data_IF_720836897977
#
_entry.id   IF_720836897977
#
_cell.length_a   1.000
_cell.length_b   1.000
_cell.length_c   1.000
_cell.angle_alpha   90.00
_cell.angle_beta   90.00
_cell.angle_gamma   90.00
#
_symmetry.space_group_name_H-M   'P 1'
#
loop_
_entity.id
_entity.type
_entity.pdbx_description
1 polymer ?
#
# COMPACT_ATOMS: atom_id res chain seq x y z
N UNK A 1 13.45 -13.13 12.05
CA UNK A 1 14.04 -14.10 11.38
C UNK A 1 15.76 -14.20 11.10
N UNK A 2 16.14 -15.37 11.63
CA UNK A 2 17.67 -15.77 11.87
C UNK A 2 17.82 -16.48 10.00
N UNK A 3 18.22 -15.47 9.40
CA UNK A 3 18.37 -16.05 7.97
C UNK A 3 19.83 -16.63 7.95
N UNK A 4 20.57 -18.31 7.69
CA UNK A 4 21.18 -18.97 7.87
C UNK A 4 22.63 -18.15 7.30
N UNK A 5 23.70 -17.67 7.79
CA UNK A 5 24.85 -16.99 7.25
C UNK A 5 25.36 -17.99 6.06
N UNK A 6 24.87 -18.89 4.91
CA UNK A 6 25.17 -19.32 3.66
C UNK A 6 24.30 -18.66 3.04
N UNK A 7 23.44 -18.23 2.92
CA UNK A 7 22.25 -17.29 2.21
C UNK A 7 22.87 -15.95 1.43
N UNK A 8 23.37 -15.32 2.60
CA UNK A 8 23.91 -14.10 1.82
C UNK A 8 25.03 -13.96 0.95
N UNK A 9 25.99 -15.04 1.65
CA UNK A 9 27.21 -15.12 0.42
C UNK A 9 26.65 -15.72 -1.25
N UNK A 10 25.32 -16.66 -1.15
CA UNK A 10 24.72 -16.74 -1.88
C UNK A 10 24.19 -15.89 -2.90
N UNK A 11 23.39 -14.99 -2.23
CA UNK A 11 22.52 -13.67 -2.94
C UNK A 11 23.57 -12.83 -3.44
N UNK A 12 24.78 -12.85 -2.41
CA UNK A 12 25.85 -11.79 -2.60
C UNK A 12 26.36 -12.35 -4.56
N UNK A 13 26.84 -13.49 -4.12
CA UNK A 13 27.61 -14.42 -5.09
C UNK A 13 26.96 -14.17 -6.39
N UNK A 14 25.23 -14.65 -6.51
CA UNK A 14 24.70 -14.00 -7.73
C UNK A 14 24.16 -13.00 -7.89
N UNK A 15 24.29 -11.59 -7.12
CA UNK A 15 24.01 -10.59 -7.85
C UNK A 15 25.59 -10.40 -8.38
N UNK A 16 26.89 -10.49 -8.49
CA UNK A 16 28.18 -10.36 -8.84
C UNK A 16 28.14 -11.36 -9.94
N UNK A 17 27.78 -12.51 -10.33
CA UNK A 17 27.62 -13.22 -11.37
C UNK A 17 26.51 -13.73 -11.92
N UNK A 18 25.55 -12.61 -12.49
CA UNK A 18 24.44 -12.50 -13.36
C UNK A 18 24.29 -13.33 -14.47
N UNK A 19 24.93 -14.20 -14.45
CA UNK A 19 25.00 -15.22 -15.62
C UNK A 19 25.22 -17.11 -15.33
N UNK A 20 24.85 -16.52 -14.00
CA UNK A 20 24.66 -18.21 -13.35
C UNK A 20 23.05 -18.48 -13.23
N UNK A 21 22.27 -17.25 -13.39
CA UNK A 21 20.75 -17.86 -13.25
C UNK A 21 20.20 -16.64 -14.43
N UNK A 22 19.11 -17.27 -14.34
CA UNK A 22 18.12 -16.85 -15.41
C UNK A 22 17.66 -15.30 -15.32
N UNK A 23 17.28 -14.78 -15.76
CA UNK A 23 16.64 -12.81 -15.82
C UNK A 23 15.71 -12.73 -15.26
N UNK A 24 14.65 -13.80 -14.84
CA UNK A 24 13.52 -14.05 -13.75
C UNK A 24 14.27 -13.92 -12.64
N UNK A 25 14.88 -15.36 -12.36
CA UNK A 25 15.88 -15.15 -10.68
C UNK A 25 16.28 -14.31 -10.41
N UNK A 26 17.12 -13.56 -11.46
CA UNK A 26 18.25 -12.48 -11.19
C UNK A 26 17.63 -11.19 -10.41
N UNK A 27 16.11 -11.10 -11.32
CA UNK A 27 15.16 -9.97 -11.06
C UNK A 27 14.69 -10.06 -9.46
N UNK A 28 14.57 -11.28 -9.26
CA UNK A 28 13.64 -11.60 -7.53
C UNK A 28 14.56 -11.82 -6.52
N UNK A 29 15.59 -12.57 -6.78
CA UNK A 29 17.05 -12.29 -6.01
C UNK A 29 17.28 -10.93 -5.88
N UNK A 30 17.42 -9.95 -6.73
CA UNK A 30 18.20 -8.49 -6.62
C UNK A 30 16.88 -7.66 -5.52
N UNK A 31 15.74 -8.40 -5.97
CA UNK A 31 14.79 -7.65 -5.38
C UNK A 31 14.19 -8.02 -3.97
N UNK A 32 14.42 -9.25 -3.28
CA UNK A 32 14.66 -9.70 -2.15
C UNK A 32 15.55 -8.88 -1.36
N UNK A 33 16.67 -8.85 -1.96
CA UNK A 33 18.16 -8.28 -1.70
C UNK A 33 17.79 -6.71 -1.04
N UNK A 34 17.62 -5.91 -1.99
CA UNK A 34 17.13 -4.42 -2.23
C UNK A 34 15.91 -4.54 -1.03
N UNK A 35 14.96 -4.90 -1.02
CA UNK A 35 14.09 -5.29 0.47
C UNK A 35 14.89 -5.63 2.00
N UNK A 36 15.72 -6.36 2.02
CA UNK A 36 16.50 -7.06 3.44
C UNK A 36 17.17 -5.69 3.34
N UNK A 37 17.72 -4.90 2.44
CA UNK A 37 18.47 -3.78 2.67
C UNK A 37 17.55 -2.43 3.20
N UNK A 38 16.58 -2.28 2.63
CA UNK A 38 15.71 -1.56 3.30
C UNK A 38 15.16 -1.41 4.26
N UNK A 39 14.79 -2.94 4.70
CA UNK A 39 14.09 -3.47 6.04
C UNK A 39 14.78 -3.15 7.41
N UNK A 40 16.20 -3.44 7.05
CA UNK A 40 17.02 -3.57 7.47
C UNK A 40 17.93 -2.35 7.99
N UNK A 41 17.49 -1.21 6.96
CA UNK A 41 18.59 -0.02 7.08
C UNK A 41 18.37 1.00 8.31
N UNK A 42 19.85 1.38 8.82
CA UNK A 42 18.67 2.53 10.41
C UNK A 42 19.16 3.80 9.46
N UNK A 43 17.81 4.22 9.63
CA UNK A 43 17.42 5.48 9.04
C UNK A 43 17.32 6.42 9.24
N UNK A 44 17.56 7.68 9.43
CA UNK A 44 17.51 9.07 10.01
C UNK A 44 16.36 9.56 9.20
N UNK A 45 15.23 9.58 9.73
CA UNK A 45 13.95 10.33 8.70
C UNK A 45 13.89 12.00 10.30
N UNK A 46 14.10 12.98 9.35
CA UNK A 46 13.65 14.13 10.19
C UNK A 46 13.03 15.07 8.72
N UNK A 47 11.41 15.36 9.24
CA UNK A 47 10.75 16.01 8.46
C UNK A 47 9.69 16.65 9.11
N UNK A 48 8.87 17.49 7.84
CA UNK A 48 7.66 18.10 8.21
C UNK A 48 6.73 17.57 7.70
N UNK A 49 5.47 17.97 8.44
CA UNK A 49 4.37 17.51 7.47
C UNK A 49 2.81 18.46 7.99
N UNK A 50 2.24 18.90 6.62
CA UNK A 50 1.19 19.86 7.20
C UNK A 50 0.16 18.53 6.56
N UNK A 51 -0.62 18.40 6.82
CA UNK A 51 -2.07 17.57 7.40
C UNK A 51 -3.45 18.68 6.97
N UNK A 52 -4.62 18.52 6.09
CA UNK A 52 -5.60 19.58 6.11
C UNK A 52 -6.66 18.61 5.74
N UNK A 53 -7.81 18.89 6.76
CA UNK A 53 -9.06 17.59 7.43
C UNK A 53 -10.13 18.64 6.86
N UNK A 54 -11.22 18.44 6.07
CA UNK A 54 -12.23 18.81 5.68
C UNK A 54 -13.29 17.98 5.87
N UNK A 55 -14.23 17.97 7.13
CA UNK A 55 -15.07 17.15 7.32
C UNK A 55 -16.33 17.81 6.92
N UNK A 56 -17.52 17.63 6.44
CA UNK A 56 -18.87 18.17 6.24
C UNK A 56 -19.60 17.76 7.49
N UNK A 57 -19.26 16.48 8.66
CA UNK A 57 -20.44 15.80 9.57
C UNK A 57 -20.46 17.26 10.62
N UNK A 58 -21.52 17.75 11.17
CA UNK A 58 -22.00 18.94 12.07
C UNK A 58 -22.29 17.87 13.35
N UNK A 59 -22.11 16.84 13.68
CA UNK A 59 -22.62 16.03 14.66
C UNK A 59 -22.36 14.51 13.98
N UNK A 60 -22.22 13.85 15.51
CA UNK A 60 -22.20 12.60 15.70
C UNK A 60 -23.31 11.34 14.78
N UNK A 61 -24.60 12.35 14.93
CA UNK A 61 -25.82 11.56 14.39
C UNK A 61 -25.68 11.69 12.46
N UNK A 62 -25.30 12.45 12.25
CA UNK A 62 -24.99 12.76 10.47
C UNK A 62 -24.65 11.53 9.81
N UNK A 63 -25.40 11.39 8.98
CA UNK A 63 -25.51 9.87 8.34
C UNK A 63 -24.96 10.24 6.58
N UNK A 64 -25.28 11.09 6.44
CA UNK A 64 -24.87 12.21 5.06
C UNK A 64 -23.43 13.07 5.41
N UNK A 65 -22.85 12.53 4.87
CA UNK A 65 -21.89 13.50 5.24
C UNK A 65 -20.54 12.93 4.08
N UNK A 66 -19.28 13.86 3.84
CA UNK A 66 -17.73 13.72 3.20
C UNK A 66 -16.66 13.95 4.05
N UNK A 67 -16.15 13.78 3.94
CA UNK A 67 -14.58 13.68 4.45
C UNK A 67 -13.25 13.77 3.26
N UNK A 68 -12.52 14.94 2.82
CA UNK A 68 -11.78 15.17 2.30
C UNK A 68 -10.12 15.41 2.80
N UNK A 69 -9.33 14.57 3.14
CA UNK A 69 -7.67 14.50 3.59
C UNK A 69 -7.12 15.01 2.18
N UNK A 70 -5.74 16.05 2.77
CA UNK A 70 -4.73 15.72 2.27
C UNK A 70 -3.50 16.29 3.32
N UNK A 71 -2.23 15.83 3.01
CA UNK A 71 -1.37 15.20 3.38
C UNK A 71 -0.40 15.64 2.72
N UNK A 72 0.94 16.44 2.76
CA UNK A 72 2.03 16.55 2.21
C UNK A 72 2.79 16.52 3.23
N UNK A 73 4.11 15.73 3.54
CA UNK A 73 4.99 15.51 4.08
C UNK A 73 6.47 15.39 3.60
N UNK A 74 7.40 16.30 3.96
CA UNK A 74 8.82 16.41 3.37
C UNK A 74 10.13 16.27 4.57
N UNK A 75 10.53 15.37 3.87
CA UNK A 75 11.66 14.88 4.74
C UNK A 75 12.98 14.83 4.55
N UNK A 76 14.21 15.59 5.13
CA UNK A 76 15.54 15.47 5.06
C UNK A 76 15.93 16.32 4.58
N UNK A 77 15.18 17.85 4.26
CA UNK A 77 15.94 18.99 3.77
C UNK A 77 16.43 19.52 4.72
N UNK A 78 16.17 19.58 6.46
CA UNK A 78 16.89 20.59 7.25
C UNK A 78 18.06 19.72 7.59
N UNK A 79 17.74 18.24 7.47
CA UNK A 79 19.08 17.41 7.81
C UNK A 79 20.36 17.61 6.48
N UNK A 80 19.84 17.87 5.36
CA UNK A 80 20.96 18.10 4.19
C UNK A 80 21.74 19.27 4.59
N UNK A 81 20.77 20.53 4.60
CA UNK A 81 21.11 22.03 5.36
C UNK A 81 22.82 21.96 6.43
N UNK A 82 21.89 21.32 7.20
CA UNK A 82 22.73 20.81 8.84
C UNK A 82 23.92 19.73 8.09
N UNK A 83 23.88 19.04 6.63
CA UNK A 83 24.71 18.13 6.52
C UNK A 83 25.74 19.12 5.52
N UNK A 84 25.52 19.41 4.86
CA UNK A 84 26.19 20.61 3.89
C UNK A 84 27.16 21.83 4.48
N UNK A 85 26.63 22.03 6.11
CA UNK A 85 27.19 22.88 6.92
C UNK A 85 28.86 22.29 7.42
N UNK A 86 28.62 21.12 7.34
CA UNK A 86 29.53 20.44 8.29
C UNK A 86 30.35 19.48 7.34
N UNK A 87 31.36 19.27 7.76
CA UNK A 87 32.21 17.83 7.11
C UNK A 87 32.08 16.08 7.39
N UNK A 88 30.60 15.82 6.30
CA UNK A 88 30.21 14.61 6.94
C UNK A 88 30.54 12.78 6.48
N UNK A 89 30.48 12.31 7.02
CA UNK A 89 31.33 11.13 6.82
C UNK A 89 29.81 10.44 5.50
N UNK A 90 30.69 9.86 4.95
CA UNK A 90 29.34 9.09 3.88
C UNK A 90 29.62 7.02 4.55
N UNK A 91 28.40 7.07 4.27
CA UNK A 91 28.52 5.58 4.14
C UNK A 91 29.20 4.74 2.42
N UNK A 92 29.07 3.05 2.93
CA UNK A 92 29.90 2.61 1.87
C UNK A 92 29.05 2.79 0.45
N UNK A 93 27.46 3.28 0.25
CA UNK A 93 26.98 3.45 -0.78
C UNK A 93 26.80 5.09 -1.02
N UNK A 94 28.05 5.85 -0.30
CA UNK A 94 28.08 7.01 -1.13
C UNK A 94 26.95 8.24 -0.39
N UNK A 95 25.86 7.57 0.66
CA UNK A 95 25.24 8.13 1.15
C UNK A 95 25.73 9.12 2.81
N UNK A 96 25.55 10.75 2.69
CA UNK A 96 26.07 11.38 3.71
C UNK A 96 25.21 10.78 5.38
N UNK A 97 25.98 11.17 6.26
CA UNK A 97 25.56 10.98 7.66
C UNK A 97 25.48 11.93 8.55
N UNK A 98 24.41 11.80 9.03
CA UNK A 98 24.62 13.12 10.72
C UNK A 98 24.40 11.72 11.67
N UNK A 99 25.12 11.58 12.87
CA UNK A 99 25.25 10.96 14.22
C UNK A 99 25.65 9.83 13.31
N UNK A 100 26.61 9.15 12.54
CA UNK A 100 26.75 8.07 11.88
C UNK A 100 25.46 7.12 11.48
N UNK A 101 24.50 8.14 11.50
CA UNK A 101 23.27 7.14 10.35
C UNK A 101 22.82 8.10 9.03
N UNK A 102 22.66 7.62 8.21
CA UNK A 102 22.25 8.08 6.56
C UNK A 102 21.05 8.55 6.97
N UNK A 103 20.92 9.86 6.57
CA UNK A 103 19.12 10.74 6.35
C UNK A 103 18.65 10.07 5.48
N UNK A 104 16.97 10.24 5.59
CA UNK A 104 16.32 9.93 4.10
C UNK A 104 15.56 11.38 3.91
N UNK A 105 15.77 11.40 2.58
CA UNK A 105 15.29 12.43 1.52
C UNK A 105 14.00 11.98 0.51
N UNK A 106 12.88 12.80 1.36
CA UNK A 106 11.36 12.55 0.25
C UNK A 106 10.57 13.05 0.47
N UNK A 107 10.11 13.32 -0.96
CA UNK A 107 8.46 14.32 -0.46
C UNK A 107 7.12 12.93 -0.49
N UNK A 108 6.28 13.20 0.40
CA UNK A 108 5.12 12.42 -0.07
C UNK A 108 3.97 12.75 0.05
N UNK A 109 2.95 12.81 -0.73
CA UNK A 109 2.14 13.00 -0.78
C UNK A 109 0.54 12.11 -0.96
N UNK A 110 0.02 12.55 0.04
CA UNK A 110 -1.53 11.50 0.72
C UNK A 110 -3.38 12.84 0.14
N UNK A 111 -3.57 12.07 -1.10
CA UNK A 111 -5.17 12.83 -1.03
C UNK A 111 -5.86 11.07 -0.96
N UNK A 112 -6.88 11.80 0.56
CA UNK A 112 -8.25 10.91 0.94
C UNK A 112 -9.80 11.51 0.39
N UNK A 113 -10.53 10.99 -0.17
CA UNK A 113 -11.73 11.29 -0.10
C UNK A 113 -13.04 9.96 0.34
N UNK A 114 -13.90 10.74 1.15
CA UNK A 114 -14.90 9.60 1.61
C UNK A 114 -16.21 10.41 1.34
N UNK A 115 -17.26 9.47 1.10
CA UNK A 115 -18.55 10.11 1.32
C UNK A 115 -19.51 9.04 1.54
N UNK A 116 -20.56 9.65 2.41
CA UNK A 116 -21.57 8.62 2.75
C UNK A 116 -22.81 9.20 2.38
N UNK A 117 -23.89 8.39 1.75
CA UNK A 117 -24.90 8.71 1.21
C UNK A 117 -25.93 7.84 2.32
N UNK A 118 -27.29 8.45 2.35
CA UNK A 118 -28.58 8.15 2.85
C UNK A 118 -29.30 7.57 1.95
N UNK A 119 -29.15 6.83 1.11
CA UNK A 119 -30.33 6.06 0.44
C UNK A 119 -31.78 5.86 0.59
N UNK A 120 -32.07 5.54 1.80
CA UNK A 120 -33.23 5.54 2.16
C UNK A 120 -33.23 5.31 3.83
N UNK A 121 -33.97 4.88 4.60
CA UNK A 121 -34.62 4.48 6.21
C UNK A 121 -33.33 3.12 6.43
N UNK A 122 -33.20 2.69 5.25
CA UNK A 122 -32.62 0.95 5.69
C UNK A 122 -31.39 0.87 5.28
N UNK A 123 -31.17 1.49 4.16
CA UNK A 123 -29.62 1.21 3.23
C UNK A 123 -28.74 2.52 3.57
N UNK A 124 -27.60 2.31 2.89
CA UNK A 124 -26.63 3.46 3.13
C UNK A 124 -25.67 3.06 2.12
N UNK A 125 -24.61 4.49 1.49
CA UNK A 125 -23.83 3.94 -0.17
C UNK A 125 -22.71 4.61 1.16
N UNK A 126 -21.40 4.46 1.03
CA UNK A 126 -20.43 4.43 1.45
C UNK A 126 -19.10 4.30 0.30
N UNK A 127 -18.82 5.44 0.08
CA UNK A 127 -17.28 5.52 -1.03
C UNK A 127 -16.09 6.21 -0.43
N UNK A 128 -15.20 5.38 -0.88
CA UNK A 128 -13.45 5.76 -0.42
C UNK A 128 -12.82 5.86 -1.68
N UNK A 129 -11.83 7.25 -1.70
CA UNK A 129 -10.96 7.18 -2.61
C UNK A 129 -9.81 7.40 -2.11
N UNK A 130 -8.67 7.42 -2.22
CA UNK A 130 -7.27 7.66 -1.72
C UNK A 130 -6.05 7.42 -3.09
N UNK A 131 -5.49 8.79 -3.15
CA UNK A 131 -4.24 8.05 -3.89
C UNK A 131 -3.08 8.65 -2.44
N UNK A 132 -1.69 8.39 -2.87
CA UNK A 132 -0.56 8.40 -2.48
C UNK A 132 0.32 8.31 -3.27
N UNK A 133 1.51 9.36 -3.28
CA UNK A 133 3.02 9.27 -4.53
C UNK A 133 3.75 9.66 -3.09
N UNK A 134 4.71 9.24 -3.02
CA UNK A 134 6.21 9.49 -2.05
C UNK A 134 7.30 9.62 -3.54
N UNK A 135 8.41 10.54 -3.81
CA UNK A 135 9.30 10.62 -4.46
C UNK A 135 10.56 11.01 -3.47
N UNK A 136 10.88 9.63 -3.79
CA UNK A 136 12.80 9.80 -2.99
C UNK A 136 13.60 10.95 -3.88
N UNK A 137 14.63 11.57 -3.15
CA UNK A 137 15.44 12.63 -3.57
C UNK A 137 16.74 12.72 -2.68
N UNK A 138 17.78 13.70 -3.34
CA UNK A 138 19.17 14.10 -2.90
C UNK A 138 20.00 12.82 -2.41
N UNK A 139 20.18 12.12 -1.37
CA UNK A 139 20.86 11.67 0.13
C UNK A 139 20.24 9.84 -0.33
N UNK A 140 18.69 9.99 -0.64
CA UNK A 140 17.87 8.74 -0.86
C UNK A 140 17.28 8.52 -2.40
N UNK A 141 17.64 7.04 -2.98
CA UNK A 141 16.80 6.38 -4.27
C UNK A 141 15.74 5.62 -3.73
N UNK A 142 15.78 5.44 -2.66
CA UNK A 142 14.00 4.67 -2.38
C UNK A 142 13.73 5.07 -0.73
N UNK A 143 11.94 4.96 -0.70
CA UNK A 143 11.49 5.62 0.14
C UNK A 143 11.89 4.65 1.00
N UNK A 144 12.21 5.03 2.55
CA UNK A 144 12.01 4.07 3.50
C UNK A 144 11.14 3.20 3.65
N UNK A 145 11.11 1.65 4.19
CA UNK A 145 9.64 1.08 4.93
C UNK A 145 8.68 1.37 5.43
N UNK A 146 9.39 2.08 6.34
CA UNK A 146 8.23 2.65 6.93
C UNK A 146 7.18 3.99 6.26
N UNK A 147 7.30 4.23 5.67
CA UNK A 147 6.84 5.82 4.52
C UNK A 147 5.96 5.18 4.05
N UNK A 148 7.07 3.65 2.81
CA UNK A 148 6.13 3.42 1.82
C UNK A 148 4.41 3.23 1.84
N UNK A 149 3.79 2.58 1.07
CA UNK A 149 2.27 2.46 0.46
C UNK A 149 2.45 0.87 0.77
N UNK A 150 1.36 -0.06 1.07
CA UNK A 150 0.81 -1.39 0.77
C UNK A 150 -0.49 -1.24 0.45
N UNK A 151 -1.06 -2.38 -0.36
CA UNK A 151 -2.19 -2.55 -0.35
C UNK A 151 -2.46 -4.07 0.10
N UNK A 152 -4.23 -4.29 0.25
CA UNK A 152 -4.82 -5.17 0.91
C UNK A 152 -5.27 -5.28 1.89
N UNK A 153 -6.15 -5.74 2.52
CA UNK A 153 -6.33 -6.34 4.10
C UNK A 153 -7.87 -5.56 4.29
N UNK A 154 -8.55 -5.84 5.28
CA UNK A 154 -10.04 -5.40 5.49
C UNK A 154 -9.86 -4.04 5.59
N UNK A 155 -9.34 -3.30 5.70
CA UNK A 155 -9.52 -1.93 5.79
C UNK A 155 -8.70 -1.23 4.19
N UNK A 156 -8.22 -2.03 3.02
CA UNK A 156 -8.62 -1.75 1.47
C UNK A 156 -9.14 -2.29 0.44
N UNK A 157 -8.44 -3.33 0.13
CA UNK A 157 -8.91 -4.31 -1.15
C UNK A 157 -9.22 -5.77 -0.05
N UNK A 158 -10.14 -5.93 0.17
CA UNK A 158 -10.52 -6.76 1.15
C UNK A 158 -10.40 -8.50 0.94
N UNK A 159 -10.38 -8.75 -0.54
CA UNK A 159 -9.76 -9.45 -1.71
C UNK A 159 -8.86 -10.35 -1.49
N UNK A 160 -7.31 -9.24 -0.83
CA UNK A 160 -6.58 -9.74 -1.04
C UNK A 160 -6.17 -9.44 0.65
N UNK A 161 -5.23 -10.32 1.41
CA UNK A 161 -4.63 -10.15 2.44
C UNK A 161 -3.81 -8.82 2.26
N UNK A 162 -3.09 -8.74 3.52
CA UNK A 162 -2.52 -6.88 4.33
C UNK A 162 -1.04 -7.99 3.26
N UNK A 163 -0.34 -6.36 2.19
CA UNK A 163 0.85 -6.90 1.63
C UNK A 163 0.73 -7.66 0.76
N UNK A 164 -0.26 -8.37 0.48
CA UNK A 164 -0.19 -9.40 -0.71
C UNK A 164 -0.96 -9.16 -2.41
N UNK A 165 -1.06 -7.53 -2.38
CA UNK A 165 -1.38 -7.19 -3.18
C UNK A 165 -0.63 -6.20 -4.24
N UNK A 166 0.07 -6.25 -5.32
CA UNK A 166 1.65 -5.51 -6.07
C UNK A 166 2.27 -5.75 -5.63
N UNK A 167 3.47 -5.12 -5.82
CA UNK A 167 3.10 -3.82 -7.08
C UNK A 167 2.68 -4.60 -8.40
N UNK A 168 1.93 -3.37 -8.89
CA UNK A 168 1.69 -3.80 -10.33
C UNK A 168 1.02 -5.52 -10.64
N UNK A 169 1.70 -5.80 -11.55
CA UNK A 169 1.44 -7.01 -11.74
C UNK A 169 2.45 -8.33 -11.43
N UNK A 170 3.06 -7.68 -10.55
CA UNK A 170 4.58 -8.64 -10.02
C UNK A 170 3.81 -9.85 -9.46
N UNK A 171 2.64 -10.15 -9.24
CA UNK A 171 2.39 -11.63 -8.04
C UNK A 171 3.01 -11.54 -6.59
N UNK A 172 2.89 -9.75 -5.87
CA UNK A 172 3.53 -9.91 -4.88
C UNK A 172 4.51 -11.49 -3.74
N UNK A 173 5.47 -11.18 -4.92
CA UNK A 173 6.51 -11.87 -4.45
C UNK A 173 7.57 -12.20 -3.26
N UNK A 174 7.04 -11.37 -1.93
CA UNK A 174 7.28 -11.37 -0.77
C UNK A 174 6.17 -11.24 0.17
N UNK A 175 6.62 -11.53 1.27
CA UNK A 175 5.76 -11.57 2.27
C UNK A 175 4.86 -10.11 2.59
N UNK A 176 5.82 -9.38 2.69
CA UNK A 176 5.30 -7.48 3.14
C UNK A 176 5.48 -6.95 1.66
N UNK A 177 4.72 -6.99 0.55
CA UNK A 177 4.55 -6.06 -1.08
C UNK A 177 5.04 -4.44 -0.42
N UNK A 178 5.73 -4.00 -0.55
CA UNK A 178 5.47 -2.24 -0.62
C UNK A 178 5.93 -1.53 -1.62
N UNK A 179 5.27 -0.18 -1.99
CA UNK A 179 5.21 0.87 -3.20
C UNK A 179 5.43 1.73 -2.65
N UNK A 180 6.15 3.11 -3.60
CA UNK A 180 5.73 4.61 -3.22
C UNK A 180 4.90 5.44 -3.90
N UNK A 181 4.05 4.12 -4.44
CA UNK A 181 2.45 4.98 -5.15
C UNK A 181 1.54 4.21 -4.83
N UNK A 182 0.51 4.84 -4.47
CA UNK A 182 -1.26 4.03 -4.15
C UNK A 182 -1.84 4.69 -4.67
N UNK A 183 -3.36 3.93 -5.87
CA UNK A 183 -4.48 3.96 -5.52
C UNK A 183 -5.10 3.19 -5.03
N UNK A 184 -6.59 3.70 -4.89
CA UNK A 184 -7.49 2.86 -3.83
C UNK A 184 -8.98 3.58 -3.81
N UNK A 185 -10.28 2.72 -4.16
CA UNK A 185 -11.20 2.93 -4.26
C UNK A 185 -12.04 2.13 -4.01
N UNK A 186 -12.96 2.62 -2.85
CA UNK A 186 -13.92 1.63 -2.27
C UNK A 186 -15.33 1.96 -1.98
N UNK A 187 -15.94 1.00 -2.43
CA UNK A 187 -17.48 1.59 -2.85
C UNK A 187 -18.48 0.32 -1.95
N UNK A 188 -19.03 0.34 -1.28
CA UNK A 188 -19.70 -0.68 0.02
C UNK A 188 -21.39 0.35 0.08
N UNK A 189 -22.40 -1.02 -0.70
CA UNK A 189 -23.68 -0.72 -0.19
C UNK A 189 -23.96 -1.35 1.09
N UNK A 190 -24.51 -0.68 2.06
CA UNK A 190 -24.94 -1.32 3.68
C UNK A 190 -26.45 -1.45 3.48
N UNK A 191 -26.98 -2.28 3.97
CA UNK A 191 -28.36 -2.41 4.11
C UNK A 191 -29.01 -3.24 5.51
N UNK A 192 -30.30 -3.11 6.06
CA UNK A 192 -30.47 -3.25 7.43
C UNK A 192 -31.09 -4.60 7.04
N UNK A 193 -30.54 -5.67 7.75
CA UNK A 193 -31.50 -7.06 7.91
C UNK A 193 -32.09 -7.28 8.72
N UNK A 194 -31.51 -8.01 10.31
CA UNK A 194 -32.75 -8.16 11.10
C UNK A 194 -31.80 -7.56 12.23
N UNK A 195 -33.01 -6.77 13.17
CA UNK A 195 -32.70 -6.48 14.88
C UNK A 195 -30.92 -5.52 14.75
N UNK A 196 -29.93 -6.36 15.21
CA UNK A 196 -28.59 -5.45 15.05
C UNK A 196 -27.56 -5.87 13.88
N UNK A 197 -28.54 -6.59 13.33
CA UNK A 197 -27.34 -7.04 11.90
C UNK A 197 -27.68 -6.38 10.30
N UNK A 198 -26.47 -6.13 10.16
CA UNK A 198 -26.73 -5.23 8.92
C UNK A 198 -25.90 -6.39 7.80
N UNK A 199 -26.44 -6.37 6.39
CA UNK A 199 -25.24 -6.61 5.47
C UNK A 199 -24.62 -5.67 4.92
N UNK A 200 -23.75 -5.92 4.21
CA UNK A 200 -23.01 -5.42 3.10
C UNK A 200 -22.79 -5.58 2.08
N UNK A 201 -22.74 -5.16 0.88
CA UNK A 201 -21.87 -5.82 -0.55
C UNK A 201 -21.12 -4.57 -0.88
N UNK A 202 -19.86 -4.77 -1.33
CA UNK A 202 -18.87 -4.26 -1.51
C UNK A 202 -18.10 -4.32 -2.90
N UNK A 203 -17.56 -3.37 -3.34
CA UNK A 203 -16.05 -3.70 -4.15
C UNK A 203 -14.84 -2.68 -4.03
N UNK A 204 -13.59 -3.17 -4.37
CA UNK A 204 -12.48 -2.46 -3.69
C UNK A 204 -12.11 -2.53 -4.97
N UNK A 205 -10.82 -1.03 -4.86
CA UNK A 205 -10.17 -1.48 -6.73
C UNK A 205 -8.85 -0.61 -6.21
N UNK A 206 -7.52 -1.27 -6.58
CA UNK A 206 -6.39 -0.45 -6.15
C UNK A 206 -5.49 -1.74 -6.61
N UNK A 207 -4.49 -0.78 -6.41
CA UNK A 207 -2.81 -1.39 -6.11
C UNK A 207 -1.87 -0.18 -5.97
N UNK A 208 -0.39 -0.74 -5.39
CA UNK A 208 1.11 0.03 -5.40
C UNK A 208 1.49 -0.35 -7.01
N UNK A 209 2.14 0.89 -7.12
CA UNK A 209 3.45 0.62 -7.77
C UNK A 209 4.93 1.42 -7.52
N UNK A 210 6.15 1.26 -8.06
CA UNK A 210 7.69 2.04 -7.86
C UNK A 210 7.34 3.35 -8.66
N UNK A 211 7.77 4.16 -8.34
CA UNK A 211 7.72 5.35 -9.27
C UNK A 211 8.95 6.05 -8.70
N UNK A 212 9.47 6.74 -9.54
CA UNK A 212 10.64 7.71 -9.13
C UNK A 212 11.79 7.15 -8.09
N UNK A 213 11.83 5.79 -8.66
CA UNK A 213 12.98 5.19 -7.33
C UNK A 213 13.76 4.42 -8.33
N UNK A 214 14.81 3.13 -7.96
CA UNK A 214 15.69 2.53 -8.93
C UNK A 214 15.07 1.29 -9.61
N UNK A 215 14.11 1.25 -8.69
CA UNK A 215 13.04 -0.37 -9.70
C UNK A 215 13.06 -0.25 -11.14
N UNK A 216 13.37 -1.58 -11.87
CA UNK A 216 13.78 -1.25 -12.81
C UNK A 216 12.56 -2.65 -13.81
N UNK A 217 11.80 -3.54 -13.13
CA UNK A 217 10.99 -4.25 -13.67
C UNK A 217 9.50 -3.68 -13.82
N UNK A 218 9.21 -3.55 -15.13
CA UNK A 218 8.22 -3.34 -15.83
C UNK A 218 7.16 -3.99 -15.03
N UNK A 219 6.90 -4.80 -14.34
CA UNK A 219 5.46 -5.87 -13.39
C UNK A 219 5.42 -4.62 -12.31
N UNK A 220 6.28 -3.47 -11.97
CA UNK A 220 6.31 -3.27 -10.79
C UNK A 220 5.91 -1.81 -10.65
N UNK A 221 6.69 -0.97 -11.68
CA UNK A 221 7.10 0.41 -11.96
C UNK A 221 5.44 0.86 -12.60
N UNK A 222 5.11 2.37 -12.14
CA UNK A 222 4.12 2.69 -13.29
C UNK A 222 4.27 4.27 -14.08
N UNK A 223 4.45 3.75 -15.36
CA UNK A 223 4.87 3.91 -16.73
C UNK A 223 3.97 5.11 -17.58
N UNK A 224 3.01 4.89 -17.33
CA UNK A 224 1.70 5.69 -17.44
C UNK A 224 0.59 5.12 -17.24
N UNK A 225 -0.86 5.94 -17.96
CA UNK A 225 -1.80 5.27 -17.79
C UNK A 225 -2.65 4.29 -17.97
N UNK A 226 -1.70 3.15 -18.88
CA UNK A 226 -1.86 2.14 -19.27
C UNK A 226 -1.68 0.75 -18.26
N UNK A 227 -0.71 1.68 -17.12
CA UNK A 227 -0.50 0.13 -16.17
C UNK A 227 -2.01 0.41 -14.97
N UNK A 228 -2.93 1.60 -15.51
CA UNK A 228 -3.72 1.30 -14.87
C UNK A 228 -5.00 -0.14 -14.63
N UNK A 229 -4.47 -0.83 -15.96
CA UNK A 229 -5.50 -2.08 -16.32
C UNK A 229 -4.42 -3.05 -15.20
N UNK A 230 -3.72 -2.45 -13.81
CA UNK A 230 -3.33 -3.34 -13.12
C UNK A 230 -3.55 -3.62 -11.67
N UNK A 231 -5.12 -1.98 -11.82
CA UNK A 231 -5.36 -2.02 -10.77
C UNK A 231 -6.68 -3.50 -10.80
N UNK A 232 -6.32 -3.83 -9.37
CA UNK A 232 -6.70 -5.21 -9.13
C UNK A 232 -8.60 -4.48 -8.62
N UNK A 233 -9.17 -5.69 -8.70
CA UNK A 233 -10.64 -5.51 -8.46
C UNK A 233 -11.22 -6.66 -7.14
N UNK A 234 -11.73 -6.21 -6.31
CA UNK A 234 -11.90 -7.30 -5.59
C UNK A 234 -13.36 -6.96 -4.88
N UNK A 235 -14.46 -7.93 -5.15
CA UNK A 235 -15.73 -7.91 -4.78
C UNK A 235 -16.42 -8.72 -3.58
N UNK A 236 -16.91 -8.43 -2.64
CA UNK A 236 -17.77 -9.56 -1.67
C UNK A 236 -19.25 -8.74 -1.31
N UNK A 237 -19.23 -9.50 -0.19
CA UNK A 237 -20.54 -9.42 0.98
C UNK A 237 -19.65 -9.36 2.30
N UNK A 238 -20.69 -8.84 2.99
CA UNK A 238 -20.04 -8.80 4.63
C UNK A 238 -21.50 -8.65 5.70
N UNK A 239 -21.30 -9.37 7.05
CA UNK A 239 -22.12 -8.56 7.81
C UNK A 239 -21.25 -7.59 9.31
N UNK A 240 -22.74 -7.11 9.52
CA UNK A 240 -22.39 -5.70 10.45
C UNK A 240 -23.28 -6.27 11.56
N UNK A 241 -22.26 -6.75 13.06
CA UNK A 241 -23.20 -6.52 13.92
C UNK A 241 -22.81 -5.74 15.11
N UNK A 242 -23.78 -4.97 15.41
CA UNK A 242 -24.21 -3.70 15.72
C UNK A 242 -24.21 -3.80 17.83
N UNK A 243 -22.80 -4.18 18.20
CA UNK A 243 -23.45 -4.35 19.45
C UNK A 243 -23.24 -2.81 20.52
N UNK A 244 -23.32 -1.87 19.94
CA UNK A 244 -23.66 -0.53 20.74
C UNK A 244 -22.38 0.46 20.57
N UNK A 245 -21.61 -0.47 21.64
CA UNK A 245 -19.75 0.40 21.46
C UNK A 245 -18.98 -0.05 20.26
N UNK A 246 -19.35 -0.94 19.38
CA UNK A 246 -18.32 -0.92 18.58
C UNK A 246 -19.48 -1.61 17.58
N UNK A 247 -18.69 -2.09 16.46
CA UNK A 247 -19.65 -3.00 15.39
C UNK A 247 -18.12 -4.05 14.84
N UNK A 248 -19.01 -5.07 15.03
CA UNK A 248 -18.38 -6.04 15.00
C UNK A 248 -18.46 -6.73 13.13
N UNK A 249 -17.33 -6.78 12.82
CA UNK A 249 -17.42 -6.79 11.19
C UNK A 249 -17.27 -8.42 10.19
N UNK A 250 -17.71 -9.19 9.96
CA UNK A 250 -17.59 -10.50 9.13
C UNK A 250 -17.30 -9.88 7.62
N UNK A 251 -15.92 -10.01 6.73
CA UNK A 251 -16.39 -9.63 5.27
C UNK A 251 -15.52 -11.09 4.41
N UNK A 252 -16.09 -11.54 3.60
CA UNK A 252 -15.55 -12.17 2.41
C UNK A 252 -15.47 -11.65 1.06
N UNK A 253 -13.88 -11.48 0.56
CA UNK A 253 -13.44 -10.83 -0.39
C UNK A 253 -13.18 -11.69 -1.45
N UNK A 254 -13.91 -12.05 -2.75
CA UNK A 254 -13.46 -12.47 -3.56
C UNK A 254 -12.32 -11.72 -4.76
N UNK A 255 -11.72 -12.36 -5.44
CA UNK A 255 -10.64 -11.49 -6.64
C UNK A 255 -11.60 -11.15 -8.14
N UNK A 256 -12.47 -10.34 -8.01
CA UNK A 256 -12.44 -10.02 -9.46
C UNK A 256 -12.30 -9.92 -10.28
N UNK A 257 -11.34 -9.45 -10.74
CA UNK A 257 -10.04 -8.94 -11.65
C UNK A 257 -8.82 -9.08 -10.90
N UNK A 258 -7.78 -10.26 -10.77
CA UNK A 258 -6.56 -10.49 -10.55
C UNK A 258 -5.69 -9.97 -11.91
N UNK A 259 -4.45 -8.52 -12.05
CA UNK A 259 -4.12 -8.56 -12.35
C UNK A 259 -2.41 -9.07 -13.28
N UNK A 260 -2.28 -10.05 -11.85
CA UNK A 260 -1.00 -10.65 -12.16
C UNK A 260 -1.11 -12.51 -13.35
N UNK A 261 -2.46 -12.35 -13.15
CA UNK A 261 -3.01 -13.37 -14.16
C UNK A 261 -2.98 -12.79 -15.60
N UNK A 262 -2.58 -13.81 -16.56
CA UNK A 262 -2.53 -13.38 -18.41
C UNK A 262 -3.95 -12.44 -18.33
N UNK A 263 -3.74 -12.01 -18.81
CA UNK A 263 -5.22 -10.67 -20.01
C UNK A 263 -6.23 -11.32 -20.25
N UNK A 264 -6.52 -12.52 -20.88
CA UNK A 264 -7.44 -13.69 -21.04
C UNK A 264 -8.28 -14.03 -19.86
N UNK A 265 -7.48 -14.19 -18.44
CA UNK A 265 -7.44 -14.96 -17.63
C UNK A 265 -7.96 -14.21 -15.95
N UNK A 266 -7.66 -12.94 -16.98
CA UNK A 266 -7.66 -11.76 -15.07
C UNK A 266 -9.32 -11.45 -14.51
N UNK A 267 -10.42 -11.96 -15.40
CA UNK A 267 -11.33 -11.99 -15.19
C UNK A 267 -11.95 -13.35 -14.48
N UNK A 268 -12.36 -13.32 -13.02
CA UNK A 268 -13.21 -14.46 -12.31
C UNK A 268 -12.52 -15.32 -12.12
N UNK A 269 -11.27 -15.53 -12.95
CA UNK A 269 -10.48 -17.37 -12.66
C UNK A 269 -10.26 -17.32 -11.24
N UNK A 270 -10.16 -16.41 -10.75
CA UNK A 270 -9.86 -16.23 -8.91
C UNK A 270 -11.11 -16.20 -7.91
N UNK A 271 -12.50 -16.19 -8.72
CA UNK A 271 -13.98 -15.88 -8.04
C UNK A 271 -14.14 -17.17 -7.66
N UNK A 272 -13.65 -17.44 -6.41
CA UNK A 272 -14.07 -18.69 -5.68
C UNK A 272 -13.57 -18.95 -4.75
N UNK A 273 -14.22 -19.89 -3.61
CA UNK A 273 -14.63 -20.19 -2.39
C UNK A 273 -12.75 -20.49 -1.89
N UNK A 274 -12.20 -21.35 -2.20
CA UNK A 274 -10.71 -21.34 -2.17
C UNK A 274 -10.19 -19.96 -2.10
N UNK A 275 -9.87 -19.33 -2.89
CA UNK A 275 -9.39 -18.00 -2.86
C UNK A 275 -9.78 -17.15 -2.53
N UNK A 276 -10.44 -17.24 -1.30
CA UNK A 276 -11.73 -16.06 -0.80
C UNK A 276 -11.12 -15.54 -0.01
N UNK A 277 -10.72 -14.85 0.67
CA UNK A 277 -10.25 -13.82 1.88
C UNK A 277 -11.31 -13.83 3.10
N UNK A 278 -11.18 -14.02 4.24
CA UNK A 278 -12.26 -13.87 4.81
C UNK A 278 -11.55 -12.99 6.24
N UNK A 279 -11.99 -11.79 6.40
CA UNK A 279 -11.70 -10.53 6.63
C UNK A 279 -12.40 -10.59 8.09
N UNK A 280 -11.94 -10.08 9.11
CA UNK A 280 -12.71 -9.36 11.04
C UNK A 280 -12.33 -8.45 10.92
N UNK A 281 -12.80 -7.80 11.53
CA UNK A 281 -12.55 -6.21 11.66
C UNK A 281 -13.68 -5.82 13.01
N UNK A 282 -13.31 -4.24 13.24
CA UNK A 282 -13.65 -4.04 14.42
C UNK A 282 -14.36 -2.04 13.61
N UNK A 283 -15.60 -2.26 13.53
CA UNK A 283 -16.45 -0.91 13.20
C UNK A 283 -16.03 -0.27 11.86
N UNK A 284 -16.36 0.29 10.71
CA UNK A 284 -16.75 0.36 9.44
C UNK A 284 -15.49 1.01 9.12
N UNK A 285 -15.03 0.00 7.37
CA UNK A 285 -13.65 0.03 6.82
C UNK A 285 -12.93 1.80 6.39
N UNK A 286 -13.92 2.19 6.30
CA UNK A 286 -13.70 3.98 6.10
C UNK A 286 -15.51 4.49 6.45
#
# INVERSE_FOLDING_TARGET
LIIPSGIDSFIDEVILTPSLVNEEDFNTLSYINDRRNRLTANNLIIGSSYSYVNNSKKNIFDKDFSEFKFKIELAGNLTDILANGFDVSQNKFGKNKILGLAYSQFIKTEIGYIKHWTLGVNSKLAFRSFFGIAAPFGNSNSIPFSKSFFAGGSNDNRAWEVYRLGPGSSGALSEFNEANMKIALNIEYRFKMIGKLDGAIFTDIGNIWNVFDDTKDSKRTFDGFKDLNELAIGSGFGMRYNLGYFILRLDTGFKTYNPVLENKDRWFTDFNLKKAVFNIGLNYPF
#
